data_IF_381447158348
#
_entry.id   IF_381447158348
#
_cell.length_a   1.000
_cell.length_b   1.000
_cell.length_c   1.000
_cell.angle_alpha   90.00
_cell.angle_beta   90.00
_cell.angle_gamma   90.00
#
_symmetry.space_group_name_H-M   'P 1'
#
loop_
_entity.id
_entity.type
_entity.pdbx_description
1 polymer ?
#
# COMPACT_ATOMS: atom_id res chain seq x y z
N UNK A 1 -20.83 11.30 26.10
CA UNK A 1 -20.11 9.87 26.38
C UNK A 1 -18.67 9.53 26.26
N UNK A 2 -17.68 10.12 26.80
CA UNK A 2 -16.13 10.18 26.71
C UNK A 2 -16.14 8.73 27.19
N UNK A 3 -15.32 8.34 25.38
CA UNK A 3 -14.58 7.42 25.30
C UNK A 3 -13.36 7.57 25.81
N UNK A 4 -12.86 6.84 27.45
CA UNK A 4 -11.68 7.20 27.69
C UNK A 4 -10.94 6.07 26.97
N UNK A 5 -9.89 6.50 25.75
CA UNK A 5 -8.91 5.11 25.82
C UNK A 5 -8.16 4.88 26.66
N UNK A 6 -8.39 3.96 26.64
CA UNK A 6 -6.88 3.51 27.93
C UNK A 6 -5.91 2.99 26.79
N UNK A 7 -4.60 3.20 27.26
CA UNK A 7 -2.92 3.49 26.67
C UNK A 7 -2.97 2.24 26.78
N UNK A 8 -3.10 1.18 25.30
CA UNK A 8 -2.96 -0.26 25.71
C UNK A 8 -1.54 -0.78 26.20
N UNK A 9 -0.68 -1.03 26.85
CA UNK A 9 0.22 -1.90 27.50
C UNK A 9 0.89 -2.13 26.27
N UNK A 10 2.45 -1.85 26.17
CA UNK A 10 3.31 -1.91 25.07
C UNK A 10 3.18 -3.45 24.61
N UNK A 11 3.34 -4.32 25.51
CA UNK A 11 3.41 -5.79 25.51
C UNK A 11 2.63 -6.61 24.24
N UNK A 12 0.87 -6.12 24.80
CA UNK A 12 -0.08 -6.10 23.61
C UNK A 12 0.34 -5.93 22.32
N UNK A 13 0.64 -4.48 22.27
CA UNK A 13 0.97 -4.15 20.80
C UNK A 13 2.07 -4.66 20.17
N UNK A 14 3.06 -4.94 20.79
CA UNK A 14 3.75 -6.17 20.34
C UNK A 14 3.56 -7.59 19.87
N UNK A 15 2.77 -8.04 20.43
CA UNK A 15 1.91 -9.41 20.14
C UNK A 15 1.09 -9.53 18.98
N UNK A 16 0.08 -8.50 19.08
CA UNK A 16 -0.71 -7.93 17.61
C UNK A 16 0.10 -7.61 16.25
N UNK A 17 1.13 -6.66 16.42
CA UNK A 17 1.98 -6.43 15.28
C UNK A 17 2.65 -7.76 14.34
N UNK A 18 3.02 -8.95 15.63
CA UNK A 18 3.95 -10.02 15.32
C UNK A 18 2.58 -10.60 14.54
N UNK A 19 1.71 -10.78 14.93
CA UNK A 19 0.23 -11.75 14.45
C UNK A 19 0.13 -11.11 13.04
N UNK A 20 0.24 -10.19 12.70
CA UNK A 20 0.03 -9.40 11.64
C UNK A 20 1.21 -9.58 10.88
N UNK A 21 2.22 -9.48 11.19
CA UNK A 21 3.33 -10.12 10.28
C UNK A 21 3.43 -11.45 9.68
N UNK A 22 3.11 -12.44 10.30
CA UNK A 22 2.40 -13.91 10.35
C UNK A 22 1.84 -13.83 9.27
N UNK A 23 0.68 -13.33 9.42
CA UNK A 23 -0.91 -13.63 8.55
C UNK A 23 -0.62 -12.64 7.00
N UNK A 24 0.53 -11.71 7.23
CA UNK A 24 0.45 -10.83 5.77
C UNK A 24 1.87 -12.17 5.17
N UNK A 25 2.65 -12.28 5.61
CA UNK A 25 3.69 -13.72 5.10
C UNK A 25 3.01 -14.89 4.99
N UNK A 26 1.92 -15.11 5.50
CA UNK A 26 1.56 -16.57 5.14
C UNK A 26 0.56 -16.18 3.70
N UNK A 27 -0.14 -14.96 3.61
CA UNK A 27 -1.05 -14.64 2.75
C UNK A 27 0.05 -14.21 0.92
N UNK A 28 1.83 -13.72 1.34
CA UNK A 28 2.21 -13.90 0.09
C UNK A 28 2.84 -14.68 0.06
N UNK A 29 3.26 -15.81 1.18
CA UNK A 29 3.41 -17.18 0.47
C UNK A 29 2.22 -18.04 -0.18
N UNK A 30 0.93 -18.18 0.24
CA UNK A 30 -0.04 -18.62 -0.07
C UNK A 30 -0.65 -18.17 -1.67
N UNK A 31 -0.53 -16.61 -1.91
CA UNK A 31 -0.66 -16.05 -3.34
C UNK A 31 0.31 -16.06 -3.96
N UNK A 32 1.63 -16.23 -3.96
CA UNK A 32 2.83 -17.23 -5.17
C UNK A 32 2.47 -18.63 -4.96
N UNK A 33 1.81 -18.97 -4.11
CA UNK A 33 1.32 -20.83 -4.70
C UNK A 33 0.06 -20.92 -5.61
N UNK A 34 -0.74 -20.10 -5.10
CA UNK A 34 -1.87 -19.76 -6.02
C UNK A 34 -1.33 -19.32 -7.19
N UNK A 35 -0.76 -18.49 -7.37
CA UNK A 35 -0.05 -17.99 -8.75
C UNK A 35 0.52 -18.58 -9.92
N UNK A 36 1.57 -19.70 -9.07
CA UNK A 36 1.82 -20.48 -10.07
C UNK A 36 1.55 -21.62 -10.24
N UNK A 37 0.28 -21.89 -9.45
CA UNK A 37 -0.44 -23.06 -9.65
C UNK A 37 -1.70 -22.78 -11.24
N UNK A 38 -2.19 -21.32 -10.98
CA UNK A 38 -2.87 -20.25 -11.98
C UNK A 38 -2.30 -20.56 -13.37
N UNK A 39 -1.02 -20.06 -13.49
CA UNK A 39 -0.24 -20.25 -14.31
C UNK A 39 0.00 -21.51 -15.65
N UNK A 40 -0.53 -22.42 -15.17
CA UNK A 40 -0.52 -24.07 -15.55
C UNK A 40 -1.28 -24.12 -16.51
N UNK A 41 -2.25 -23.08 -16.97
CA UNK A 41 -3.14 -22.88 -17.51
C UNK A 41 -2.65 -21.79 -18.90
N UNK A 42 -1.65 -21.26 -18.77
CA UNK A 42 -1.37 -20.53 -19.19
C UNK A 42 0.19 -21.00 -20.15
N UNK A 43 0.86 -20.42 -21.55
CA UNK A 43 1.41 -20.71 -22.04
C UNK A 43 3.13 -20.68 -21.34
N UNK A 44 3.69 -21.66 -21.74
CA UNK A 44 4.93 -21.89 -20.93
C UNK A 44 5.61 -20.49 -20.43
N UNK A 45 6.11 -19.63 -21.58
CA UNK A 45 6.79 -18.12 -21.56
C UNK A 45 5.70 -17.31 -20.29
N UNK A 46 4.52 -17.31 -20.70
CA UNK A 46 3.83 -16.50 -19.61
C UNK A 46 3.81 -16.62 -18.30
N UNK A 47 4.29 -18.20 -17.92
CA UNK A 47 3.99 -18.41 -16.80
C UNK A 47 5.51 -17.94 -15.50
N UNK A 48 6.71 -18.09 -16.19
CA UNK A 48 7.77 -17.86 -16.07
C UNK A 48 8.04 -16.22 -16.01
N UNK A 49 7.27 -15.82 -17.14
CA UNK A 49 7.16 -13.99 -16.66
C UNK A 49 6.52 -13.65 -15.76
N UNK A 50 5.70 -14.07 -15.12
CA UNK A 50 4.46 -13.87 -14.51
C UNK A 50 5.23 -14.40 -12.93
N UNK A 51 5.86 -15.36 -12.66
CA UNK A 51 6.40 -15.76 -11.76
C UNK A 51 8.17 -14.94 -11.38
N UNK A 52 8.44 -14.98 -11.96
CA UNK A 52 9.65 -13.91 -11.89
C UNK A 52 9.88 -12.75 -11.83
N UNK A 53 8.26 -12.05 -12.43
CA UNK A 53 8.25 -10.60 -11.75
C UNK A 53 7.69 -10.91 -10.19
N UNK A 54 6.92 -11.84 -9.54
CA UNK A 54 6.77 -11.94 -8.43
C UNK A 54 7.54 -11.81 -7.28
N UNK A 55 8.58 -12.59 -7.77
CA UNK A 55 10.42 -13.00 -7.15
C UNK A 55 10.58 -11.73 -6.98
N UNK A 56 10.81 -10.95 -7.41
CA UNK A 56 11.39 -9.33 -7.57
C UNK A 56 10.59 -8.92 -6.75
N UNK A 57 9.40 -8.71 -6.79
CA UNK A 57 8.07 -7.86 -6.23
C UNK A 57 7.94 -8.13 -4.88
N UNK A 58 8.29 -9.71 -4.32
CA UNK A 58 8.51 -9.84 -2.44
C UNK A 58 9.67 -8.95 -2.15
N UNK A 59 10.44 -9.11 -2.76
CA UNK A 59 11.42 -8.65 -1.60
C UNK A 59 11.38 -7.00 -1.85
N UNK A 60 10.72 -6.28 -2.72
CA UNK A 60 11.04 -4.93 -2.97
C UNK A 60 9.62 -4.78 -2.08
N UNK A 61 8.64 -5.20 -1.72
CA UNK A 61 7.32 -4.96 -0.63
C UNK A 61 7.76 -4.77 0.51
N UNK A 62 8.74 -6.02 0.55
CA UNK A 62 9.67 -6.31 1.98
C UNK A 62 10.61 -5.35 2.35
N UNK A 63 10.84 -4.35 1.34
CA UNK A 63 12.29 -3.39 1.39
C UNK A 63 10.99 -1.62 1.74
N UNK A 64 10.39 -1.51 0.86
CA UNK A 64 9.56 -0.34 0.88
C UNK A 64 8.88 -0.65 2.36
N UNK A 65 7.99 -1.87 2.97
CA UNK A 65 7.38 -2.13 4.14
C UNK A 65 8.80 -1.93 5.54
N UNK A 66 9.31 -1.93 5.11
CA UNK A 66 10.49 -1.60 6.07
C UNK A 66 10.92 -0.51 6.51
N UNK A 67 10.99 0.45 5.54
CA UNK A 67 11.35 1.97 5.06
C UNK A 67 10.13 2.47 5.36
N UNK A 68 8.88 1.98 5.40
CA UNK A 68 7.42 2.52 6.01
C UNK A 68 7.71 2.30 7.30
N UNK A 69 7.80 1.46 7.81
CA UNK A 69 8.60 1.52 9.28
C UNK A 69 9.02 2.42 10.01
N UNK A 70 10.17 2.67 8.89
CA UNK A 70 11.16 3.39 9.81
C UNK A 70 10.49 4.85 9.53
N UNK A 71 9.45 5.41 8.70
CA UNK A 71 9.18 6.76 8.55
C UNK A 71 8.56 7.24 9.70
N UNK A 72 8.78 8.54 10.40
CA UNK A 72 8.47 9.22 11.68
C UNK A 72 6.97 9.68 11.06
N UNK A 73 6.11 9.00 11.75
CA UNK A 73 4.65 9.52 11.60
C UNK A 73 4.39 11.61 11.71
N UNK A 74 5.07 11.96 12.43
CA UNK A 74 5.14 13.38 12.38
C UNK A 74 5.47 14.00 11.37
N UNK A 75 6.28 13.71 10.40
CA UNK A 75 7.16 13.84 9.44
C UNK A 75 5.65 13.41 8.25
N UNK A 76 5.09 11.94 7.99
CA UNK A 76 4.46 11.95 7.48
C UNK A 76 2.61 13.17 7.73
N UNK A 77 2.62 13.72 8.72
CA UNK A 77 1.77 14.12 9.31
C UNK A 77 1.73 15.50 8.44
N UNK A 78 3.14 15.87 9.04
CA UNK A 78 3.87 17.38 8.46
C UNK A 78 3.10 17.53 6.97
N UNK A 79 3.78 16.95 6.12
CA UNK A 79 3.65 16.67 4.56
C UNK A 79 2.06 15.82 4.08
N UNK A 80 0.79 15.28 4.95
CA UNK A 80 0.33 15.14 4.60
C UNK A 80 -1.02 15.36 2.93
N UNK A 81 -0.92 17.02 2.61
CA UNK A 81 -1.17 17.82 1.94
C UNK A 81 -0.26 17.46 0.74
N UNK A 82 0.88 17.68 1.07
CA UNK A 82 1.50 17.27 -0.41
C UNK A 82 1.55 15.88 -0.65
N UNK A 83 1.48 14.68 -0.13
CA UNK A 83 1.05 13.38 -0.19
C UNK A 83 -0.20 13.28 -0.61
N UNK A 84 -1.29 14.35 -0.75
CA UNK A 84 -2.34 14.04 -1.24
C UNK A 84 -2.37 14.76 -2.51
N UNK A 85 -2.02 15.96 -2.64
CA UNK A 85 -1.52 16.47 -3.77
C UNK A 85 -1.22 15.41 -5.14
N UNK A 86 -0.32 15.24 -4.72
CA UNK A 86 0.83 14.16 -5.13
C UNK A 86 0.31 12.82 -5.69
N UNK A 87 -0.14 12.39 -4.68
CA UNK A 87 -1.44 10.95 -5.18
C UNK A 87 -2.40 11.36 -6.24
N UNK A 88 -2.93 12.41 -5.96
CA UNK A 88 -4.12 13.37 -7.17
C UNK A 88 -3.11 13.36 -8.72
N UNK A 89 -2.32 14.20 -8.50
CA UNK A 89 -1.49 14.35 -9.22
C UNK A 89 -0.91 13.28 -10.61
N UNK A 90 -0.24 12.00 -9.67
CA UNK A 90 -0.31 10.33 -10.26
C UNK A 90 -1.22 10.22 -10.48
N UNK A 91 -2.59 10.35 -10.09
CA UNK A 91 -4.32 9.73 -10.71
C UNK A 91 -4.42 10.55 -12.18
N UNK A 92 -3.76 11.63 -12.12
CA UNK A 92 -3.84 12.28 -13.18
C UNK A 92 -3.56 12.04 -14.76
N UNK A 93 -2.15 12.18 -13.92
CA UNK A 93 -0.57 10.94 -14.94
C UNK A 93 -0.72 10.31 -15.58
N UNK A 94 -1.86 9.14 -14.82
CA UNK A 94 -2.23 8.39 -15.30
C UNK A 94 -3.20 8.17 -16.38
N UNK A 95 -4.26 9.13 -16.75
CA UNK A 95 -4.77 9.43 -17.84
C UNK A 95 -4.26 9.92 -19.11
N UNK A 96 -3.26 10.34 -18.67
CA UNK A 96 -2.14 10.78 -20.08
C UNK A 96 -1.77 9.64 -21.08
N UNK A 97 -1.98 9.62 -22.71
CA UNK A 97 -1.39 8.43 -23.08
C UNK A 97 -0.21 8.80 -23.15
N UNK A 98 0.60 7.49 -23.01
CA UNK A 98 2.45 7.65 -23.27
C UNK A 98 2.67 7.40 -21.58
N UNK A 99 1.74 7.82 -20.72
CA UNK A 99 2.38 7.64 -19.14
C UNK A 99 1.21 6.75 -18.54
N UNK A 100 0.31 6.64 -18.96
CA UNK A 100 -1.01 5.69 -18.57
C UNK A 100 -1.00 4.77 -19.46
N UNK A 101 -1.48 3.26 -18.66
CA UNK A 101 -1.63 1.84 -19.44
C UNK A 101 -2.71 1.81 -19.05
N UNK A 102 -3.68 1.27 -20.21
CA UNK A 102 -5.19 0.57 -20.13
C UNK A 102 -5.40 -0.72 -19.70
N UNK A 103 -5.73 -1.03 -18.90
CA UNK A 103 -6.07 -2.57 -18.63
C UNK A 103 -7.39 -2.65 -18.18
N UNK A 104 -8.33 -3.35 -19.39
CA UNK A 104 -9.49 -4.08 -18.86
C UNK A 104 -10.50 -2.67 -19.05
N UNK A 105 -9.71 -1.69 -20.26
CA UNK A 105 -10.80 -0.58 -20.69
C UNK A 105 -10.41 0.60 -19.18
N UNK A 106 -9.63 0.50 -18.21
CA UNK A 106 -9.61 1.42 -17.36
C UNK A 106 -7.85 1.68 -17.32
N UNK A 107 -7.50 3.35 -17.23
CA UNK A 107 -6.35 4.25 -17.27
C UNK A 107 -6.55 4.15 -15.91
N UNK A 108 -6.03 3.43 -15.24
CA UNK A 108 -5.18 3.39 -13.68
C UNK A 108 -4.05 2.94 -13.79
N UNK A 109 -3.40 2.53 -14.67
CA UNK A 109 -1.81 1.80 -14.40
C UNK A 109 -0.63 2.87 -14.84
N UNK A 110 0.47 3.03 -14.18
CA UNK A 110 1.24 4.41 -14.85
C UNK A 110 2.73 3.08 -14.49
N UNK A 111 3.00 2.71 -15.89
CA UNK A 111 4.17 1.97 -16.20
C UNK A 111 5.59 2.40 -16.42
N UNK A 112 6.07 2.08 -15.25
CA UNK A 112 7.44 2.97 -14.77
C UNK A 112 8.42 1.66 -15.72
N UNK A 113 8.49 0.97 -16.70
CA UNK A 113 9.25 0.31 -17.08
C UNK A 113 9.48 -1.13 -16.85
N UNK A 114 10.01 -1.54 -15.91
CA UNK A 114 9.78 -3.11 -15.35
C UNK A 114 9.11 -3.00 -14.29
N UNK A 115 8.31 -2.38 -13.53
CA UNK A 115 6.95 -2.44 -12.58
C UNK A 115 5.66 -1.66 -13.29
N UNK A 116 4.55 -1.84 -12.62
CA UNK A 116 3.28 -1.27 -13.07
C UNK A 116 2.86 -0.55 -11.93
N UNK A 117 2.57 0.32 -11.53
CA UNK A 117 2.11 1.13 -10.31
C UNK A 117 0.22 1.60 -10.57
N UNK A 118 -0.22 0.93 -9.96
CA UNK A 118 -1.65 1.64 -9.56
C UNK A 118 -1.62 3.07 -9.07
N UNK A 119 -2.09 3.81 -9.86
CA UNK A 119 -1.75 5.13 -9.06
C UNK A 119 -3.12 5.27 -8.35
N UNK A 120 -4.39 4.92 -8.22
CA UNK A 120 -5.46 4.86 -7.46
C UNK A 120 -4.70 3.81 -5.49
N UNK A 121 -3.86 3.21 -6.13
CA UNK A 121 -3.71 2.85 -4.28
C UNK A 121 -2.99 3.77 -3.61
N UNK A 122 -2.06 4.79 -4.23
CA UNK A 122 -1.24 5.70 -3.63
C UNK A 122 -2.46 6.86 -3.37
N UNK A 123 -3.84 6.88 -4.44
CA UNK A 123 -4.75 7.65 -3.95
C UNK A 123 -5.33 7.35 -2.32
N UNK A 124 -5.76 6.10 -2.34
CA UNK A 124 -6.15 5.01 -1.34
C UNK A 124 -5.56 5.86 0.15
N UNK A 125 -3.84 5.05 0.31
CA UNK A 125 -3.04 5.50 1.23
C UNK A 125 -2.87 6.96 1.48
N UNK A 126 -2.78 8.03 0.63
CA UNK A 126 -2.96 9.31 1.02
C UNK A 126 -4.54 9.81 1.10
N UNK A 127 -5.32 9.35 1.09
CA UNK A 127 -6.72 9.66 1.82
C UNK A 127 -6.78 9.26 3.06
N UNK A 128 -5.92 7.71 3.33
CA UNK A 128 -5.96 6.91 5.19
C UNK A 128 -5.35 8.30 5.64
N UNK A 129 -3.94 8.62 5.32
CA UNK A 129 -3.29 9.91 6.00
C UNK A 129 -3.80 11.18 6.54
N UNK A 130 -4.52 11.70 5.37
CA UNK A 130 -5.49 12.58 5.56
C UNK A 130 -6.71 12.74 6.66
N UNK A 131 -7.28 11.54 6.29
CA UNK A 131 -8.63 11.23 7.21
C UNK A 131 -7.96 10.96 8.54
N UNK A 132 -7.04 10.11 9.04
CA UNK A 132 -6.66 9.68 10.09
C UNK A 132 -5.86 11.09 10.70
N UNK A 133 -5.63 12.16 9.93
CA UNK A 133 -5.15 13.82 11.10
C UNK A 133 -6.00 14.58 11.39
N UNK A 134 -7.09 14.07 10.50
CA UNK A 134 -8.40 15.11 10.76
C UNK A 134 -9.15 14.38 11.69
N UNK A 135 -9.19 13.56 11.97
CA UNK A 135 -9.92 12.70 12.98
C UNK A 135 -9.16 12.88 14.27
N UNK A 136 -8.07 12.88 14.10
CA UNK A 136 -7.26 12.94 15.18
C UNK A 136 -7.38 14.25 15.83
N UNK A 137 -7.56 15.54 14.92
CA UNK A 137 -7.91 17.03 15.47
C UNK A 137 -8.93 16.98 15.86
N UNK A 138 -10.24 16.50 15.68
CA UNK A 138 -11.06 16.69 15.82
C UNK A 138 -11.52 16.05 17.47
N UNK A 139 -10.84 14.45 17.49
CA UNK A 139 -11.19 13.97 19.04
C UNK A 139 -10.26 15.55 20.04
N UNK A 140 -9.10 16.21 19.41
CA UNK A 140 -8.71 16.86 20.21
C UNK A 140 -8.94 18.44 20.82
N UNK A 141 -10.54 18.22 19.92
CA UNK A 141 -11.08 19.78 19.71
C UNK A 141 -12.62 19.63 20.66
N UNK A 142 -12.99 17.96 20.86
CA UNK A 142 -14.13 18.18 21.20
C UNK A 142 -13.96 17.08 23.11
N UNK A 143 -12.43 17.30 23.12
CA UNK A 143 -11.42 17.08 24.47
C UNK A 143 -11.01 18.29 25.10
N UNK A 144 -11.41 19.25 24.69
CA UNK A 144 -10.89 21.25 25.13
C UNK A 144 -12.66 21.82 25.37
#
# INVERSE_FOLDING_TARGET
MVIKVRPQPPVALAGSAVWIAVLAFGLAVFGLVVQYSAGISLSASNRTAAFNRQIIYVPLAAVAGYLCYRLNLDRVRAYRWWIFTGAIAAMLAARIPGVGVSVNGSWRWIELGFFRLQASDLGKLALVVVLADLLARMQRCTLA
#
